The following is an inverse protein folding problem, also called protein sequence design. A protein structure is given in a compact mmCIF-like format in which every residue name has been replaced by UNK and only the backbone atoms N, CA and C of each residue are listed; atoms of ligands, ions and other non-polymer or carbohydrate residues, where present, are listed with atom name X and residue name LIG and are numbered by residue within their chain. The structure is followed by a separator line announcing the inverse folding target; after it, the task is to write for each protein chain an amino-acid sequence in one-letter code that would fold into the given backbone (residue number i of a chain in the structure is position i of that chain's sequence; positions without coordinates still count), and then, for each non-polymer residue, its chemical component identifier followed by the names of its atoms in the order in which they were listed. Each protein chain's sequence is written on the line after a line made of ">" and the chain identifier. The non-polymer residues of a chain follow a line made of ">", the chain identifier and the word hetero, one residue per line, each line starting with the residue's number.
data_IF_220707566087
#
_entry.id   IF_220707566087
#
_cell.length_a   1.000
_cell.length_b   1.000
_cell.length_c   1.000
_cell.angle_alpha   90.00
_cell.angle_beta   90.00
_cell.angle_gamma   90.00
#
_symmetry.space_group_name_H-M   'P 1'
#
loop_
_entity.id
_entity.type
_entity.pdbx_description
1 polymer ?
#
# COMPACT_ATOMS: atom_id res chain seq x y z
N UNK A 1 25.81 37.31 15.49
CA UNK A 1 25.29 35.34 16.18
C UNK A 1 23.74 35.78 16.37
N UNK A 2 23.01 36.51 17.65
CA UNK A 2 21.87 36.53 17.58
C UNK A 2 21.12 36.98 16.78
N UNK A 3 21.09 37.71 15.14
CA UNK A 3 19.93 37.95 14.24
C UNK A 3 20.35 36.39 13.49
N UNK A 4 21.60 35.87 13.14
CA UNK A 4 21.60 34.72 12.70
C UNK A 4 20.21 33.33 13.38
N UNK A 5 20.81 33.22 14.37
CA UNK A 5 19.80 32.46 15.36
C UNK A 5 18.65 32.38 14.93
N UNK A 6 18.32 33.57 15.03
CA UNK A 6 16.38 34.22 14.86
C UNK A 6 15.90 34.41 13.89
N UNK A 7 16.96 34.17 12.64
CA UNK A 7 16.14 34.02 11.47
C UNK A 7 16.02 32.37 11.52
N UNK A 8 17.20 31.83 11.91
CA UNK A 8 17.01 30.29 11.55
C UNK A 8 16.11 29.66 12.63
N UNK A 9 15.63 30.16 13.93
CA UNK A 9 14.84 29.38 13.99
C UNK A 9 13.39 29.53 13.55
N UNK A 10 12.98 31.10 13.23
CA UNK A 10 12.00 31.29 12.11
C UNK A 10 11.34 30.55 11.10
N UNK A 11 12.64 30.03 10.57
CA UNK A 11 12.85 29.37 9.27
C UNK A 11 12.61 27.69 9.81
N UNK A 12 12.98 27.11 10.42
CA UNK A 12 13.10 25.74 11.23
C UNK A 12 11.26 25.54 11.60
N UNK A 13 10.83 26.56 12.72
CA UNK A 13 9.26 26.75 12.85
C UNK A 13 8.44 26.40 11.61
N UNK A 14 8.76 27.72 10.81
CA UNK A 14 7.27 27.74 9.50
C UNK A 14 7.70 26.42 8.83
N UNK A 15 8.94 25.98 8.13
CA UNK A 15 9.37 24.95 7.62
C UNK A 15 8.39 23.76 8.71
N UNK A 16 8.36 23.49 10.03
CA UNK A 16 8.58 22.12 10.18
C UNK A 16 6.67 22.54 10.41
N UNK A 17 5.82 23.75 10.86
CA UNK A 17 4.74 23.59 10.65
C UNK A 17 3.87 23.33 9.23
N UNK A 18 4.74 23.78 8.23
CA UNK A 18 4.60 23.12 6.64
C UNK A 18 4.59 21.71 6.45
N UNK A 19 5.21 21.22 7.20
CA UNK A 19 5.73 19.85 7.02
C UNK A 19 4.81 18.81 7.86
N UNK A 20 4.32 19.55 9.12
CA UNK A 20 3.20 19.12 9.88
C UNK A 20 1.73 19.03 9.37
N UNK A 21 1.48 20.46 8.74
CA UNK A 21 0.20 20.43 8.02
C UNK A 21 0.44 19.54 6.55
N UNK A 22 1.60 19.43 5.56
CA UNK A 22 1.32 18.10 4.92
C UNK A 22 1.22 16.52 5.26
N UNK A 23 1.80 16.24 6.28
CA UNK A 23 1.44 15.07 6.98
C UNK A 23 0.13 15.00 7.42
N UNK A 24 0.01 16.00 8.13
CA UNK A 24 -1.85 15.62 8.76
C UNK A 24 -2.65 15.60 7.67
N UNK A 25 -2.86 16.71 6.30
CA UNK A 25 -2.81 16.52 4.94
C UNK A 25 -3.24 15.11 4.39
N UNK A 26 -1.88 14.92 4.58
CA UNK A 26 -1.85 13.39 3.65
C UNK A 26 -2.34 11.85 4.53
N UNK A 27 -2.10 12.06 6.15
CA UNK A 27 -3.01 11.01 6.22
C UNK A 27 -4.19 11.15 6.35
N UNK A 28 -5.44 12.20 5.92
CA UNK A 28 -6.44 12.56 6.06
C UNK A 28 -7.16 11.97 3.88
N UNK A 29 -6.03 13.06 3.43
CA UNK A 29 -6.15 12.58 1.79
C UNK A 29 -6.44 10.60 1.91
N UNK A 30 -5.53 9.88 2.42
CA UNK A 30 -5.41 8.76 2.54
C UNK A 30 -6.62 7.68 2.69
N UNK A 31 -7.31 8.51 3.88
CA UNK A 31 -7.99 7.53 4.04
C UNK A 31 -9.43 8.36 4.18
N UNK A 32 -9.57 9.45 3.43
CA UNK A 32 -11.20 9.83 2.67
C UNK A 32 -10.85 9.11 1.43
N UNK A 33 -9.80 8.60 0.30
CA UNK A 33 -9.81 8.07 -0.62
C UNK A 33 -9.87 6.44 -0.32
N UNK A 34 -9.13 5.60 0.47
CA UNK A 34 -9.62 4.21 1.01
C UNK A 34 -10.70 4.05 1.32
N UNK A 35 -11.40 4.89 2.37
CA UNK A 35 -12.89 4.62 2.77
C UNK A 35 -14.11 5.12 2.15
N UNK A 36 -13.52 5.65 0.44
CA UNK A 36 -14.49 5.58 -0.40
C UNK A 36 -14.82 4.44 -1.21
N UNK A 37 -13.97 3.69 -1.32
CA UNK A 37 -13.60 2.20 -1.98
C UNK A 37 -14.64 1.39 -0.87
N UNK A 38 -15.02 1.72 -0.35
CA UNK A 38 -16.37 0.61 0.74
C UNK A 38 -15.80 -0.60 1.01
N UNK A 39 -14.55 -0.86 1.57
CA UNK A 39 -14.25 -2.72 1.66
C UNK A 39 -14.37 -2.77 2.90
N UNK A 40 -14.74 -3.75 3.35
CA UNK A 40 -14.59 -4.73 4.34
C UNK A 40 -13.96 -6.10 4.42
N UNK A 41 -12.87 -6.55 5.22
CA UNK A 41 -12.19 -7.63 5.45
C UNK A 41 -13.17 -8.44 5.91
N UNK A 42 -12.65 -10.09 5.15
CA UNK A 42 -13.22 -11.17 5.39
C UNK A 42 -13.30 -11.93 6.81
N UNK A 43 -13.71 -12.79 7.05
CA UNK A 43 -13.79 -13.41 8.86
C UNK A 43 -12.36 -13.70 8.97
N UNK A 44 -12.06 -14.32 7.43
CA UNK A 44 -10.53 -15.31 7.33
C UNK A 44 -9.71 -14.05 7.48
N UNK A 45 -9.68 -13.16 7.03
CA UNK A 45 -8.40 -11.54 7.52
C UNK A 45 -7.93 -11.86 9.10
N UNK A 46 -6.89 -11.69 9.02
CA UNK A 46 -6.20 -11.47 10.37
C UNK A 46 -6.66 -10.47 11.06
N UNK A 47 -7.24 -8.97 10.54
CA UNK A 47 -8.31 -7.98 11.26
C UNK A 47 -9.94 -8.56 10.40
N UNK A 48 -10.63 -9.01 10.99
CA UNK A 48 -11.91 -9.88 10.63
C UNK A 48 -12.81 -8.73 10.98
N UNK A 49 -13.95 -8.41 9.36
CA UNK A 49 -15.20 -7.82 9.93
C UNK A 49 -15.10 -6.29 10.23
N UNK A 50 -13.76 -5.73 9.78
CA UNK A 50 -13.59 -4.30 9.66
C UNK A 50 -13.22 -3.23 8.77
N UNK A 51 -14.02 -2.30 8.65
CA UNK A 51 -13.44 -1.39 7.43
C UNK A 51 -12.27 -1.17 6.93
N UNK A 52 -12.10 -1.16 5.87
CA UNK A 52 -10.43 -1.10 5.48
C UNK A 52 -10.58 0.10 4.98
N UNK A 53 -9.70 1.04 6.21
CA UNK A 53 -9.15 2.80 6.26
C UNK A 53 -7.70 2.72 6.53
N UNK A 54 -7.38 1.65 7.60
CA UNK A 54 -6.10 2.58 8.17
C UNK A 54 -5.24 1.58 7.94
N UNK A 55 -3.55 2.09 7.98
CA UNK A 55 -2.59 1.03 7.27
C UNK A 55 -2.54 -0.17 7.95
N UNK A 56 -3.27 -0.63 9.71
CA UNK A 56 -3.40 -2.45 9.37
C UNK A 56 -4.17 -2.82 9.12
N UNK A 57 -5.79 -2.21 8.81
CA UNK A 57 -6.49 -3.05 7.55
C UNK A 57 -6.60 -3.26 6.32
N UNK A 58 -5.21 -1.94 5.89
CA UNK A 58 -4.72 -2.39 4.46
C UNK A 58 -4.19 -3.41 4.36
N UNK A 59 -3.17 -3.71 4.93
CA UNK A 59 -2.57 -4.58 5.13
C UNK A 59 -2.70 -5.60 5.24
N UNK A 60 -3.75 -6.42 6.39
CA UNK A 60 -4.80 -7.59 6.25
C UNK A 60 -5.45 -7.50 5.35
N UNK A 61 -6.02 -6.74 4.86
CA UNK A 61 -6.86 -7.02 3.08
C UNK A 61 -5.73 -7.55 1.79
N UNK A 62 -4.26 -6.35 1.79
CA UNK A 62 -3.58 -6.96 0.85
C UNK A 62 -3.22 -8.62 1.59
N UNK A 63 -2.96 -9.20 2.77
CA UNK A 63 -2.49 -10.27 2.76
C UNK A 63 -3.60 -11.53 2.57
N UNK A 64 -4.79 -11.07 2.86
CA UNK A 64 -5.61 -12.36 2.73
C UNK A 64 -6.28 -12.40 1.17
N UNK A 65 -6.30 -10.94 0.55
CA UNK A 65 -6.23 -11.38 -1.29
C UNK A 65 -4.85 -12.13 -1.94
N UNK A 66 -4.00 -11.69 -1.32
CA UNK A 66 -2.87 -12.80 -1.55
C UNK A 66 -2.91 -14.12 -1.33
N UNK A 67 -3.14 -14.90 0.08
CA UNK A 67 -3.85 -16.10 0.62
C UNK A 67 -4.76 -16.89 -0.23
N UNK A 68 -5.92 -15.72 -0.76
CA UNK A 68 -7.54 -16.72 -1.52
C UNK A 68 -6.71 -16.46 -2.79
N UNK A 69 -5.68 -16.03 -3.28
CA UNK A 69 -5.06 -15.94 -5.17
C UNK A 69 -4.16 -17.31 -4.46
N UNK A 70 -3.42 -17.35 -3.98
CA UNK A 70 -2.28 -18.77 -3.91
C UNK A 70 -3.47 -20.05 -3.91
N UNK A 71 -4.50 -20.08 -3.21
CA UNK A 71 -5.40 -20.65 -2.74
C UNK A 71 -6.03 -21.52 -3.79
N UNK A 72 -7.01 -20.28 -4.82
CA UNK A 72 -7.10 -20.43 -5.94
C UNK A 72 -6.11 -20.90 -7.11
N UNK A 73 -4.98 -20.73 -6.81
CA UNK A 73 -3.97 -20.92 -7.94
C UNK A 73 -3.07 -22.24 -7.19
N UNK A 74 -3.07 -22.66 -6.50
CA UNK A 74 -2.41 -23.98 -6.05
C UNK A 74 -1.57 -24.01 -5.49
N UNK A 75 -0.92 -22.79 -5.22
CA UNK A 75 -0.03 -22.49 -4.62
C UNK A 75 1.22 -21.54 -5.19
N UNK A 76 0.96 -21.78 -6.43
CA UNK A 76 1.57 -21.22 -7.23
C UNK A 76 1.44 -19.54 -7.99
N UNK A 77 2.37 -18.87 -7.79
CA UNK A 77 2.48 -17.58 -8.03
C UNK A 77 2.56 -17.52 -9.76
N UNK A 78 2.20 -16.28 -10.43
CA UNK A 78 2.06 -16.02 -11.68
C UNK A 78 3.27 -16.13 -12.61
N UNK A 79 4.68 -16.19 -11.67
CA UNK A 79 5.71 -16.66 -12.89
C UNK A 79 6.09 -18.22 -13.03
N UNK A 80 5.30 -18.78 -11.92
CA UNK A 80 5.24 -20.22 -11.75
C UNK A 80 4.27 -20.95 -12.98
N UNK A 81 3.29 -20.40 -13.10
CA UNK A 81 1.99 -20.46 -14.37
C UNK A 81 2.11 -20.53 -16.16
N UNK A 82 2.75 -21.47 -16.48
CA UNK A 82 1.98 -21.18 -18.02
C UNK A 82 1.48 -20.47 -18.51
N UNK A 83 1.66 -19.79 -19.89
CA UNK A 83 0.66 -18.53 -20.35
C UNK A 83 -0.24 -19.55 -20.75
N UNK A 84 -0.06 -20.57 -21.53
CA UNK A 84 -1.35 -21.35 -22.05
C UNK A 84 -0.78 -22.91 -21.45
N UNK A 85 -2.55 -23.85 -21.16
CA UNK A 85 -2.45 -24.71 -20.35
C UNK A 85 -3.21 -25.82 -21.89
N UNK A 86 -3.16 -26.77 -21.25
CA UNK A 86 -3.90 -27.91 -22.43
C UNK A 86 -5.25 -27.71 -22.38
N UNK A 87 -6.08 -27.28 -23.46
CA UNK A 87 -7.74 -27.32 -23.22
C UNK A 87 -8.03 -28.91 -22.64
N UNK A 88 -8.89 -28.89 -21.55
CA UNK A 88 -9.47 -30.33 -21.22
C UNK A 88 -10.87 -30.06 -21.33
N UNK A 89 -11.00 -31.29 -21.86
CA UNK A 89 -12.42 -32.26 -21.99
C UNK A 89 -13.42 -32.15 -20.77
N UNK A 90 -14.57 -32.68 -20.85
CA UNK A 90 -15.63 -32.97 -19.76
C UNK A 90 -14.98 -34.27 -18.68
N UNK A 91 -13.97 -35.12 -19.33
CA UNK A 91 -13.35 -35.87 -18.34
C UNK A 91 -11.68 -35.61 -18.24
N UNK A 92 -11.63 -34.25 -18.07
CA UNK A 92 -10.32 -33.91 -17.79
C UNK A 92 -9.12 -34.22 -18.61
N UNK A 93 -9.35 -34.93 -19.58
CA UNK A 93 -8.57 -34.81 -20.85
C UNK A 93 -7.91 -34.10 -21.65
N UNK A 94 -7.13 -33.91 -22.14
CA UNK A 94 -6.31 -33.08 -23.38
C UNK A 94 -7.51 -33.11 -24.35
N UNK A 95 -7.65 -32.18 -24.90
CA UNK A 95 -8.32 -32.34 -25.85
C UNK A 95 -7.55 -31.94 -27.53
N UNK A 96 -6.88 -33.00 -28.28
CA UNK A 96 -5.77 -33.13 -29.60
C UNK A 96 -6.76 -32.36 -30.32
N UNK A 97 -5.94 -31.52 -31.48
CA UNK A 97 -5.92 -31.17 -32.61
C UNK A 97 -6.05 -31.87 -33.65
N UNK A 98 -5.89 -31.58 -34.94
CA UNK A 98 -5.90 -32.70 -36.34
C UNK A 98 -4.33 -32.96 -36.38
N UNK A 99 -3.36 -32.75 -35.73
CA UNK A 99 -2.33 -32.74 -35.38
C UNK A 99 -2.02 -33.55 -34.87
N UNK A 100 -2.44 -33.98 -33.97
CA UNK A 100 -2.09 -34.73 -32.66
C UNK A 100 -2.01 -34.53 -31.47
N UNK A 101 -1.75 -32.89 -31.29
CA UNK A 101 -0.92 -32.12 -30.45
C UNK A 101 -2.34 -31.75 -29.60
N UNK A 102 -2.22 -31.47 -27.85
CA UNK A 102 -3.26 -30.53 -27.14
C UNK A 102 -3.08 -29.43 -27.70
N UNK A 103 -4.87 -29.08 -27.96
CA UNK A 103 -5.12 -28.00 -27.96
C UNK A 103 -5.11 -26.95 -26.71
N UNK A 104 -4.12 -26.08 -27.22
CA UNK A 104 -3.48 -25.31 -26.23
C UNK A 104 -4.51 -23.37 -25.90
N UNK A 105 -5.27 -23.73 -24.48
CA UNK A 105 -5.92 -22.59 -24.15
C UNK A 105 -5.43 -21.54 -23.09
N UNK A 106 -5.99 -20.01 -22.93
CA UNK A 106 -5.41 -19.10 -21.95
C UNK A 106 -5.69 -20.12 -20.72
N UNK A 107 -4.24 -19.41 -19.87
CA UNK A 107 -4.30 -19.95 -18.27
C UNK A 107 -5.31 -18.90 -17.35
N UNK A 108 -6.65 -18.83 -17.51
CA UNK A 108 -7.35 -18.40 -16.99
C UNK A 108 -6.73 -18.16 -15.34
N UNK A 109 -6.56 -18.92 -14.81
CA UNK A 109 -5.74 -18.93 -13.19
C UNK A 109 -4.86 -17.88 -13.36
N UNK A 110 -3.95 -18.03 -14.05
CA UNK A 110 -2.60 -16.48 -14.17
C UNK A 110 -3.36 -15.72 -13.96
N UNK A 111 -4.67 -15.72 -14.74
CA UNK A 111 -5.20 -14.15 -14.93
C UNK A 111 -5.72 -13.68 -13.62
N UNK A 112 -5.90 -14.55 -12.34
CA UNK A 112 -6.50 -14.02 -11.18
C UNK A 112 -5.54 -12.96 -10.49
N UNK A 113 -4.00 -13.57 -10.79
CA UNK A 113 -2.81 -12.59 -10.27
C UNK A 113 -2.92 -11.46 -11.24
N UNK A 114 -3.12 -11.46 -11.95
CA UNK A 114 -3.61 -9.70 -12.10
C UNK A 114 -3.99 -9.29 -11.40
N UNK A 115 -5.24 -8.95 -11.60
CA UNK A 115 -6.27 -8.01 -10.78
C UNK A 115 -5.98 -8.30 -9.17
N UNK A 116 -5.29 -9.77 -8.61
CA UNK A 116 -5.04 -9.40 -7.48
C UNK A 116 -3.77 -8.92 -6.90
N UNK A 117 -2.84 -8.63 -8.02
CA UNK A 117 -1.69 -8.00 -7.48
C UNK A 117 -2.35 -6.70 -8.11
N UNK A 118 -2.79 -6.55 -9.01
CA UNK A 118 -3.19 -4.37 -8.98
C UNK A 118 -3.88 -3.82 -7.87
N UNK A 119 -4.55 -4.79 -6.89
CA UNK A 119 -5.54 -4.54 -5.71
C UNK A 119 -4.88 -4.26 -4.52
N UNK A 120 -3.78 -5.41 -4.78
CA UNK A 120 -2.39 -5.50 -2.90
C UNK A 120 -1.89 -4.68 -3.51
N UNK A 121 -1.70 -4.18 -5.12
CA UNK A 121 -0.51 -2.51 -5.15
C UNK A 121 -1.33 -1.50 -4.41
N UNK A 122 -2.43 -1.28 -4.81
CA UNK A 122 -3.23 -0.16 -4.57
C UNK A 122 -3.48 0.18 -3.25
N UNK A 123 -3.69 -1.27 -2.34
CA UNK A 123 -3.48 -1.44 -0.91
C UNK A 123 -2.01 -1.07 -0.23
N UNK A 124 -1.09 -1.38 -1.05
CA UNK A 124 0.30 -1.43 -0.15
C UNK A 124 0.71 0.01 -0.96
N UNK A 125 0.45 0.66 -1.55
CA UNK A 125 0.73 2.52 -1.86
C UNK A 125 -0.05 3.43 -0.71
N UNK A 126 -1.44 2.63 -0.73
CA UNK A 126 -2.03 3.33 0.38
C UNK A 126 -1.27 3.42 1.39
N UNK A 127 -0.82 1.73 2.13
CA UNK A 127 0.43 1.91 2.93
C UNK A 127 1.41 2.27 3.37
N UNK A 128 2.26 2.71 2.31
CA UNK A 128 2.97 3.31 2.16
C UNK A 128 2.23 4.82 1.83
N UNK A 129 1.77 5.77 1.39
CA UNK A 129 1.28 7.16 1.59
C UNK A 129 0.83 7.40 3.06
N UNK A 130 0.37 6.29 4.07
CA UNK A 130 0.24 6.52 5.22
C UNK A 130 2.05 6.84 6.05
N UNK A 131 2.53 5.41 5.97
CA UNK A 131 4.06 5.69 6.27
C UNK A 131 4.92 6.73 6.13
N UNK A 132 4.49 7.77 4.96
CA UNK A 132 5.54 8.63 4.38
C UNK A 132 4.81 9.92 4.85
N UNK A 133 3.55 10.38 4.96
CA UNK A 133 2.79 11.04 6.29
C UNK A 133 3.21 10.95 7.25
N UNK A 134 3.27 9.91 7.95
CA UNK A 134 3.71 9.79 9.32
C UNK A 134 5.37 10.17 9.55
N UNK A 135 6.02 9.81 8.40
CA UNK A 135 7.57 10.40 8.34
C UNK A 135 8.05 11.67 8.02
N UNK A 136 6.94 12.61 7.38
CA UNK A 136 6.46 14.06 6.90
C UNK A 136 6.30 14.48 8.52
N UNK A 137 5.30 14.04 9.06
CA UNK A 137 4.82 14.81 10.22
C UNK A 137 5.92 15.06 11.21
N UNK A 138 7.03 13.83 11.84
CA UNK A 138 7.90 13.27 12.72
C UNK A 138 8.65 14.39 12.58
N UNK A 139 9.12 14.66 10.70
CA UNK A 139 10.42 15.65 10.36
C UNK A 139 9.76 17.12 10.71
N UNK A 140 8.38 17.07 10.67
CA UNK A 140 7.70 18.87 10.99
C UNK A 140 7.76 18.70 12.39
N UNK A 141 7.95 18.03 13.16
CA UNK A 141 7.84 18.25 14.75
C UNK A 141 9.07 18.31 14.96
N UNK A 142 9.98 17.74 14.46
CA UNK A 142 11.80 17.80 15.21
C UNK A 142 12.09 19.40 14.85
N UNK A 143 11.68 19.87 13.35
CA UNK A 143 11.99 20.89 12.56
C UNK A 143 11.19 22.20 13.81
N UNK A 144 10.15 22.30 14.20
CA UNK A 144 9.68 22.82 15.40
C UNK A 144 10.28 22.86 16.58
N UNK A 145 10.93 22.03 17.07
CA UNK A 145 11.41 21.57 18.17
C UNK A 145 13.17 22.11 18.06
N UNK A 146 13.75 21.92 16.78
CA UNK A 146 15.27 22.25 16.75
C UNK A 146 15.06 24.40 16.70
N UNK A 147 13.52 25.12 16.08
CA UNK A 147 13.29 25.97 15.61
C UNK A 147 13.22 26.88 17.42
N UNK A 148 12.65 26.41 17.87
CA UNK A 148 12.70 26.32 19.54
C UNK A 148 13.64 26.78 20.21
N UNK A 149 14.21 25.55 20.22
CA UNK A 149 15.87 25.57 20.46
C UNK A 149 16.80 26.66 20.03
N UNK A 150 16.95 26.75 19.07
CA UNK A 150 17.44 28.28 18.47
C UNK A 150 16.58 29.23 18.88
N UNK A 151 15.55 29.42 19.32
CA UNK A 151 14.94 31.04 19.82
C UNK A 151 15.49 30.80 21.00
N UNK A 152 15.47 29.94 21.69
CA UNK A 152 16.33 30.03 23.38
C UNK A 152 17.43 30.59 23.28
N UNK A 153 18.70 29.95 22.63
CA UNK A 153 19.64 30.11 22.07
C UNK A 153 19.95 31.59 22.11
N UNK A 154 19.13 32.34 20.75
CA UNK A 154 19.12 33.64 20.67
C UNK A 154 19.00 34.77 22.06
N UNK A 155 18.06 34.43 22.80
CA UNK A 155 17.89 34.76 24.17
C UNK A 155 19.10 34.55 24.84
N UNK A 156 19.92 34.09 24.98
CA UNK A 156 21.17 33.75 26.12
C UNK A 156 22.32 34.21 25.06
N UNK A 157 22.35 34.44 23.78
CA UNK A 157 23.74 35.26 22.99
C UNK A 157 23.44 36.53 22.57
#
# INVERSE_FOLDING_TARGET
>A
MKKMLLVSSFVAIIAGLVLVGGGVWGIAFTYTNVARENITTPDDASIPDVPVRGPFTLKAQADIIRTHTLRMTEGKTFAEMSRQIPKLDVEGKPILGEDGNAVMTANTARDIWITATTLITALNLGLFAYAFSAVVLLFGIFSIWTGVIFYALSRKY
#
